data_IF_863019433172
#
_entry.id   IF_863019433172
#
_cell.length_a   1.000
_cell.length_b   1.000
_cell.length_c   1.000
_cell.angle_alpha   90.00
_cell.angle_beta   90.00
_cell.angle_gamma   90.00
#
_symmetry.space_group_name_H-M   'P 1'
#
loop_
_entity.id
_entity.type
_entity.pdbx_description
1 polymer ?
#
# COMPACT_ATOMS: atom_id res chain seq x y z
N UNK A 1 3.36 -4.63 -16.85
CA UNK A 1 2.65 -3.55 -16.53
C UNK A 1 2.29 -3.41 -14.96
N UNK A 2 1.99 -4.34 -14.60
CA UNK A 2 2.08 -4.39 -13.24
C UNK A 2 3.24 -4.44 -12.53
N UNK A 3 4.51 -5.26 -13.00
CA UNK A 3 5.90 -4.97 -12.61
C UNK A 3 6.34 -3.62 -12.71
N UNK A 4 5.82 -2.61 -13.61
CA UNK A 4 6.55 -1.25 -13.93
C UNK A 4 6.32 -0.40 -12.80
N UNK A 5 4.93 -0.88 -11.95
CA UNK A 5 3.51 0.06 -11.07
C UNK A 5 4.96 -0.45 -9.76
N UNK A 6 4.82 -1.65 -9.24
CA UNK A 6 5.17 -2.17 -8.63
C UNK A 6 6.80 -1.84 -8.27
N UNK A 7 7.25 -1.77 -9.32
CA UNK A 7 9.02 -0.47 -9.25
C UNK A 7 9.03 0.56 -8.70
N UNK A 8 7.71 1.41 -9.06
CA UNK A 8 7.16 2.69 -8.51
C UNK A 8 6.95 2.95 -7.19
N UNK A 9 6.45 1.45 -7.21
CA UNK A 9 5.68 2.00 -5.30
C UNK A 9 7.22 1.51 -4.54
N UNK A 10 7.99 0.58 -4.94
CA UNK A 10 9.59 0.31 -4.14
C UNK A 10 10.65 1.28 -3.97
N UNK A 11 10.60 2.36 -5.20
CA UNK A 11 11.19 3.64 -4.97
C UNK A 11 10.53 4.80 -4.00
N UNK A 12 9.10 4.69 -3.71
CA UNK A 12 8.57 5.42 -2.68
C UNK A 12 8.92 4.39 -1.17
N UNK A 13 9.12 3.71 -1.25
CA UNK A 13 9.30 2.58 -0.32
C UNK A 13 11.02 2.87 0.49
N UNK A 14 11.78 2.97 -0.33
CA UNK A 14 13.37 3.61 -0.79
C UNK A 14 13.04 4.77 0.19
N UNK A 15 12.59 5.56 -0.66
CA UNK A 15 12.38 7.03 0.19
C UNK A 15 11.97 7.38 1.39
N UNK A 16 11.40 6.53 2.03
CA UNK A 16 10.48 6.15 3.49
C UNK A 16 11.89 5.61 4.15
N UNK A 17 12.65 4.36 3.92
CA UNK A 17 13.65 4.18 4.23
C UNK A 17 14.76 4.84 4.29
N UNK A 18 14.80 5.96 3.66
CA UNK A 18 16.26 6.39 3.74
C UNK A 18 15.74 7.79 5.03
N UNK A 19 14.31 8.07 5.04
CA UNK A 19 13.93 8.50 6.17
C UNK A 19 13.80 8.07 7.49
N UNK A 20 14.05 7.09 7.84
CA UNK A 20 13.96 6.33 9.14
C UNK A 20 12.77 6.42 9.39
N UNK A 21 11.54 5.86 8.07
CA UNK A 21 10.42 5.24 7.94
C UNK A 21 9.95 3.93 7.89
N UNK A 22 8.85 3.40 8.38
CA UNK A 22 8.92 1.87 8.04
C UNK A 22 8.63 1.93 6.63
N UNK A 23 9.58 1.18 5.62
CA UNK A 23 9.60 1.32 3.79
C UNK A 23 8.16 0.92 3.32
N UNK A 24 7.02 1.52 3.17
CA UNK A 24 6.32 1.08 2.45
C UNK A 24 6.03 2.19 1.41
N UNK A 25 5.66 1.92 0.27
CA UNK A 25 5.50 3.05 -0.87
C UNK A 25 4.03 2.54 -1.90
N UNK A 26 3.33 2.76 -2.66
CA UNK A 26 2.08 3.12 -2.68
C UNK A 26 2.25 3.94 -3.81
N UNK A 27 1.37 3.28 -5.24
CA UNK A 27 1.19 4.37 -5.87
C UNK A 27 -0.20 3.98 -6.67
N UNK A 28 -0.78 4.95 -7.30
CA UNK A 28 -2.33 4.76 -7.49
C UNK A 28 -2.42 4.97 -9.87
N UNK A 29 -3.08 4.11 -10.18
CA UNK A 29 -2.61 4.00 -11.43
C UNK A 29 -3.99 4.29 -11.99
N UNK A 30 -4.58 5.01 -12.64
CA UNK A 30 -5.87 5.12 -13.29
C UNK A 30 -5.49 5.35 -15.20
N UNK A 31 -6.19 4.43 -15.96
CA UNK A 31 -6.15 4.60 -17.30
C UNK A 31 -4.38 4.50 -17.85
N UNK A 32 -3.83 3.42 -16.64
CA UNK A 32 -2.34 3.21 -17.40
C UNK A 32 -1.41 4.28 -16.87
N UNK A 33 -2.15 5.70 -16.11
CA UNK A 33 -1.35 6.30 -15.99
C UNK A 33 -1.03 6.63 -14.15
N UNK A 34 0.00 7.66 -13.45
CA UNK A 34 0.26 6.97 -12.32
C UNK A 34 -0.87 8.87 -11.57
N UNK A 35 -1.59 8.58 -10.76
CA UNK A 35 -2.19 9.57 -10.58
C UNK A 35 -2.19 10.01 -9.15
N UNK A 36 -1.74 8.98 -8.45
CA UNK A 36 -0.62 9.40 -6.78
C UNK A 36 0.47 8.08 -6.72
N UNK A 37 1.54 8.81 -5.81
CA UNK A 37 2.26 8.59 -5.01
C UNK A 37 2.49 8.96 -4.17
N UNK A 38 2.97 7.41 -3.20
CA UNK A 38 3.18 8.49 -1.55
C UNK A 38 3.73 6.92 -0.86
N UNK A 39 4.73 7.46 0.34
CA UNK A 39 5.61 6.62 1.26
C UNK A 39 4.83 7.32 3.03
N UNK A 40 5.47 5.96 4.26
CA UNK A 40 4.88 5.88 4.70
C UNK A 40 5.89 7.46 5.67
N UNK A 41 4.96 8.55 6.20
CA UNK A 41 5.35 9.61 6.72
C UNK A 41 4.75 9.47 8.60
N UNK A 42 4.32 8.28 8.90
CA UNK A 42 4.04 8.52 10.23
C UNK A 42 5.04 9.29 11.35
N UNK A 43 6.03 8.86 10.77
CA UNK A 43 6.91 10.02 11.75
C UNK A 43 7.15 11.35 11.61
N UNK A 44 7.52 11.33 10.10
CA UNK A 44 7.91 12.56 10.02
C UNK A 44 6.57 13.68 10.16
N UNK A 45 5.54 13.36 10.04
CA UNK A 45 4.40 14.15 10.10
C UNK A 45 3.80 14.09 11.15
N UNK A 46 4.33 13.21 12.21
CA UNK A 46 3.29 12.96 13.58
C UNK A 46 2.13 12.67 13.47
N UNK A 47 1.78 11.68 12.30
CA UNK A 47 0.49 11.17 11.82
C UNK A 47 0.25 9.90 12.08
N UNK A 48 -0.75 9.08 13.02
CA UNK A 48 -0.56 7.60 13.06
C UNK A 48 -1.36 7.29 12.09
N UNK A 49 -2.01 7.86 11.01
CA UNK A 49 -3.06 7.52 10.08
C UNK A 49 -1.49 8.00 8.84
N UNK A 50 -0.71 8.11 8.24
CA UNK A 50 0.17 8.51 7.54
C UNK A 50 0.96 7.75 7.10
N UNK A 51 -0.07 5.94 6.71
CA UNK A 51 0.32 5.15 6.30
C UNK A 51 0.33 6.05 4.69
N UNK A 52 1.48 4.71 3.68
CA UNK A 52 1.13 4.90 1.88
C UNK A 52 0.47 5.00 1.48
N UNK A 53 -0.45 4.02 2.06
CA UNK A 53 -1.63 3.61 1.09
C UNK A 53 -2.90 5.15 1.28
N UNK A 54 -2.86 5.42 2.61
CA UNK A 54 -4.02 6.69 3.01
C UNK A 54 -3.43 7.59 2.68
N UNK A 55 -2.31 7.74 2.11
CA UNK A 55 -1.86 9.40 1.45
C UNK A 55 -2.11 9.17 -0.05
N UNK A 56 -1.91 8.05 -1.12
CA UNK A 56 -2.04 7.87 -1.77
C UNK A 56 -3.32 7.90 -2.39
N UNK A 57 -4.22 7.34 -1.23
CA UNK A 57 -6.14 7.29 -1.67
C UNK A 57 -5.98 9.15 -1.81
N UNK A 58 -5.81 9.54 -0.87
CA UNK A 58 -5.98 11.35 -0.51
C UNK A 58 -5.87 11.99 -1.60
N UNK A 59 -4.74 11.86 -2.41
CA UNK A 59 -4.14 12.22 -3.42
C UNK A 59 -5.02 11.95 -4.66
N UNK A 60 -5.28 10.91 -4.71
CA UNK A 60 -6.17 10.51 -5.84
C UNK A 60 -7.05 11.02 -6.22
N UNK A 61 -8.26 10.67 -4.93
CA UNK A 61 -9.23 11.32 -4.59
C UNK A 61 -9.71 12.98 -5.03
N UNK A 62 -8.59 13.91 -5.16
CA UNK A 62 -8.99 14.83 -5.76
C UNK A 62 -9.71 15.36 -6.60
N UNK A 63 -9.80 13.93 -7.90
CA UNK A 63 -9.97 13.96 -9.38
C UNK A 63 -11.62 13.46 -8.94
N UNK A 64 -12.24 13.27 -7.94
CA UNK A 64 -13.39 12.18 -7.26
C UNK A 64 -13.05 11.18 -6.53
N UNK A 65 -13.57 11.05 -5.29
CA UNK A 65 -13.83 10.08 -4.41
C UNK A 65 -13.51 7.92 -4.52
N UNK A 66 -14.90 8.35 -5.94
CA UNK A 66 -14.43 7.25 -5.70
C UNK A 66 -13.09 6.67 -6.83
N UNK A 67 -12.84 5.54 -6.58
CA UNK A 67 -11.73 5.28 -7.19
C UNK A 67 -11.97 3.67 -7.86
N UNK A 68 -12.81 3.25 -8.73
CA UNK A 68 -13.08 2.23 -9.46
C UNK A 68 -12.36 2.09 -10.30
N UNK A 69 -11.89 2.83 -10.93
CA UNK A 69 -10.95 3.00 -12.36
C UNK A 69 -9.90 2.88 -11.78
N UNK A 70 -9.67 2.96 -10.39
CA UNK A 70 -7.97 2.88 -9.78
C UNK A 70 -7.45 1.62 -9.70
N UNK A 71 -6.19 1.17 -10.06
CA UNK A 71 -5.31 -0.09 -9.15
C UNK A 71 -4.25 0.69 -8.19
N UNK A 72 -4.65 0.21 -6.92
CA UNK A 72 -3.71 0.28 -6.04
C UNK A 72 -2.06 -0.41 -6.21
N UNK A 73 -0.88 -0.30 -5.76
CA UNK A 73 0.31 -1.34 -6.30
C UNK A 73 0.57 -0.58 -5.03
N UNK A 74 1.14 -1.20 -3.69
CA UNK A 74 1.68 -0.90 -2.50
C UNK A 74 2.59 -2.18 -1.84
N UNK A 75 3.66 -1.77 -1.76
CA UNK A 75 5.13 -2.94 -1.22
C UNK A 75 4.40 -4.21 -0.01
N UNK A 76 3.43 -3.55 0.76
CA UNK A 76 3.42 -4.24 1.91
C UNK A 76 1.83 -4.82 1.88
N UNK A 77 1.55 -5.70 2.25
CA UNK A 77 0.00 -5.92 2.11
C UNK A 77 -0.53 -5.07 3.49
N UNK A 78 -1.57 -3.93 2.81
CA UNK A 78 -2.66 -3.88 4.09
C UNK A 78 -3.08 -3.25 5.11
N UNK A 79 -2.87 -3.41 6.26
CA UNK A 79 -3.41 -3.22 7.29
C UNK A 79 -4.99 -3.01 7.55
N UNK A 80 -5.71 -3.08 8.50
CA UNK A 80 -6.90 -3.26 9.17
C UNK A 80 -7.53 -1.67 8.34
N UNK A 81 -6.87 -0.93 8.72
CA UNK A 81 -7.43 0.55 8.30
C UNK A 81 -7.28 0.75 7.09
N UNK A 82 -5.98 0.70 6.66
CA UNK A 82 -6.03 1.01 5.03
C UNK A 82 -6.67 -0.29 3.97
N UNK A 83 -6.90 -1.25 4.63
CA UNK A 83 -7.75 -1.88 3.89
C UNK A 83 -9.30 -1.74 3.69
N UNK A 84 -9.85 -1.35 4.93
CA UNK A 84 -10.63 -0.54 5.11
C UNK A 84 -11.44 0.96 4.23
N UNK A 85 -9.93 1.50 4.04
CA UNK A 85 -10.01 2.81 3.61
C UNK A 85 -10.13 2.62 2.08
N UNK A 86 -9.54 1.74 1.98
CA UNK A 86 -9.30 0.89 0.27
C UNK A 86 -10.69 0.19 -0.09
N UNK A 87 -11.47 0.13 0.80
CA UNK A 87 -13.34 -0.47 0.44
C UNK A 87 -14.16 1.08 0.32
N UNK A 88 -13.91 1.82 1.59
CA UNK A 88 -14.37 2.97 1.33
C UNK A 88 -14.54 3.78 0.31
N UNK A 89 -13.12 3.98 -0.38
CA UNK A 89 -12.86 4.64 -2.06
C UNK A 89 -13.17 3.66 -2.50
N UNK A 90 -14.18 2.63 -2.85
CA UNK A 90 -14.17 1.33 -3.59
C UNK A 90 -12.82 1.20 -4.80
N UNK A 91 -12.26 0.97 -4.20
CA UNK A 91 -11.15 0.50 -5.23
C UNK A 91 -11.32 -0.63 -6.19
N UNK A 92 -10.63 0.22 -7.53
CA UNK A 92 -11.11 -1.28 -8.74
C UNK A 92 -10.43 -2.58 -8.07
N UNK A 93 -8.55 -2.33 -7.91
CA UNK A 93 -8.17 -3.63 -7.93
C UNK A 93 -7.08 -3.40 -6.83
N UNK A 94 -6.26 -4.02 -6.21
CA UNK A 94 -5.14 -3.93 -5.50
C UNK A 94 -4.59 -4.57 -5.89
N UNK A 95 -2.50 -4.74 -6.01
CA UNK A 95 -1.79 -5.72 -6.24
C UNK A 95 -0.71 -5.15 -5.25
N UNK A 96 0.08 -5.92 -3.83
CA UNK A 96 0.77 -5.80 -3.25
C UNK A 96 1.88 -7.06 -3.14
N UNK A 97 2.97 -6.10 -2.75
CA UNK A 97 4.30 -7.14 -2.72
C UNK A 97 4.20 -7.92 -1.71
N UNK A 98 4.85 -7.74 -0.47
CA UNK A 98 4.89 -8.80 0.82
C UNK A 98 3.72 -8.85 1.01
N UNK A 99 3.33 -10.29 1.76
CA UNK A 99 2.58 -10.71 2.68
C UNK A 99 3.21 -10.09 4.71
N UNK A 100 1.77 -9.52 4.77
CA UNK A 100 1.89 -9.13 6.11
C UNK A 100 1.30 -10.33 7.22
N UNK A 101 1.88 -11.12 7.81
CA UNK A 101 1.70 -12.76 8.51
C UNK A 101 0.56 -11.86 9.78
N UNK A 102 1.07 -10.99 10.29
CA UNK A 102 0.82 -10.19 11.74
C UNK A 102 -0.56 -9.49 11.25
N UNK A 103 -0.75 -8.56 10.56
CA UNK A 103 -2.17 -7.95 10.60
C UNK A 103 -2.28 -7.38 8.75
N UNK A 104 -2.29 -7.87 8.22
CA UNK A 104 -2.31 -8.07 6.91
C UNK A 104 -3.73 -8.51 6.63
N UNK A 105 -4.68 -7.43 5.91
CA UNK A 105 -6.06 -7.52 5.79
C UNK A 105 -6.68 -7.84 4.21
N UNK A 106 -5.42 -8.59 3.29
CA UNK A 106 -5.99 -8.22 1.98
C UNK A 106 -5.46 -10.03 1.30
N UNK A 107 -5.70 -10.95 2.46
CA UNK A 107 -5.43 -12.50 2.36
C UNK A 107 -4.97 -13.16 3.70
N UNK A 108 -3.91 -13.09 4.30
CA UNK A 108 -3.18 -13.43 5.43
C UNK A 108 -3.69 -13.93 6.75
N UNK A 109 -4.73 -12.68 7.32
CA UNK A 109 -5.34 -12.48 8.41
C UNK A 109 -6.73 -12.40 8.24
N UNK A 110 -6.90 -11.17 7.53
CA UNK A 110 -8.42 -11.40 7.04
C UNK A 110 -8.45 -11.12 5.32
N UNK A 111 -9.38 -10.62 4.83
CA UNK A 111 -9.92 -10.22 3.46
C UNK A 111 -10.60 -9.72 3.12
N UNK A 112 -10.54 -8.20 3.37
CA UNK A 112 -11.84 -7.46 3.48
C UNK A 112 -12.02 -6.72 2.55
N UNK A 113 -11.23 -7.17 1.18
CA UNK A 113 -12.14 -6.86 -0.25
C UNK A 113 -12.69 -7.94 -0.87
N UNK A 114 -12.58 -9.24 -0.02
CA UNK A 114 -13.46 -10.37 -0.70
C UNK A 114 -14.69 -11.06 0.34
N UNK A 115 -14.85 -10.33 1.73
CA UNK A 115 -15.65 -10.62 2.29
C UNK A 115 -17.01 -9.59 2.37
N UNK A 116 -18.06 -10.41 1.96
CA UNK A 116 -19.34 -9.90 1.69
C UNK A 116 -20.10 -8.94 2.79
N UNK A 117 -19.32 -9.09 4.27
CA UNK A 117 -19.92 -8.48 4.94
C UNK A 117 -19.09 -7.04 5.09
N UNK A 118 -18.25 -6.50 3.96
CA UNK A 118 -17.81 -4.98 4.30
C UNK A 118 -18.28 -4.63 2.44
N UNK A 119 -18.24 -3.56 3.15
CA UNK A 119 -19.25 -2.09 1.70
C UNK A 119 -18.80 -2.48 0.30
N UNK A 120 -17.24 -3.14 0.17
CA UNK A 120 -17.28 -2.71 -0.99
C UNK A 120 -16.19 -3.80 -1.23
N UNK A 121 -16.14 -4.56 -2.81
CA UNK A 121 -15.59 -6.18 -3.14
C UNK A 121 -14.70 -5.51 -4.04
N UNK A 122 -13.44 -6.19 -4.30
CA UNK A 122 -12.67 -5.80 -5.33
C UNK A 122 -11.45 -6.64 -5.49
N UNK A 123 -10.66 -7.51 -6.57
CA UNK A 123 -9.27 -8.44 -6.71
C UNK A 123 -8.46 -7.74 -6.02
N UNK A 124 -8.03 -8.52 -4.99
CA UNK A 124 -6.24 -8.56 -4.56
C UNK A 124 -5.49 -9.27 -4.55
N UNK A 125 -4.13 -9.16 -5.33
CA UNK A 125 -3.33 -10.00 -5.56
C UNK A 125 -2.00 -9.66 -4.87
N UNK A 126 -1.36 -10.81 -3.90
CA UNK A 126 0.08 -10.36 -3.71
C UNK A 126 0.78 -11.37 -3.86
N UNK A 127 2.15 -10.95 -3.75
CA UNK A 127 3.36 -11.75 -4.02
C UNK A 127 4.08 -10.96 -5.31
N UNK A 128 4.04 -10.08 -5.97
CA UNK A 128 4.49 -9.20 -6.60
C UNK A 128 5.86 -8.41 -6.51
N UNK A 129 6.92 -8.66 -6.88
CA UNK A 129 8.09 -8.77 -6.29
C UNK A 129 8.15 -8.66 -4.91
N UNK A 130 7.18 -9.90 -4.58
CA UNK A 130 7.60 -9.83 -2.83
C UNK A 130 8.97 -10.14 -2.83
N UNK A 131 9.97 -10.57 -2.99
CA UNK A 131 11.40 -10.71 -2.62
C UNK A 131 12.40 -9.34 -1.91
N UNK A 132 12.53 -8.68 -3.45
CA UNK A 132 12.39 -6.99 -2.83
C UNK A 132 11.85 -6.21 -1.99
N UNK A 133 10.46 -6.45 -2.19
CA UNK A 133 9.31 -5.63 -1.28
C UNK A 133 10.11 -6.50 0.25
N UNK A 134 10.15 -7.71 0.59
CA UNK A 134 9.97 -8.58 1.86
C UNK A 134 11.74 -7.93 2.58
N UNK A 135 12.64 -8.11 1.24
CA UNK A 135 14.01 -7.57 2.14
C UNK A 135 14.47 -5.70 2.39
N UNK A 136 13.70 -5.33 1.74
CA UNK A 136 13.78 -4.09 1.95
C UNK A 136 13.15 -3.69 3.43
N UNK A 137 12.14 -4.37 3.98
CA UNK A 137 11.58 -4.46 5.27
C UNK A 137 12.33 -5.12 6.31
N UNK A 138 12.73 -6.13 5.87
CA UNK A 138 13.93 -7.01 6.90
C UNK A 138 14.97 -6.18 7.31
N UNK A 139 15.40 -5.55 6.40
CA UNK A 139 16.77 -4.44 6.91
C UNK A 139 16.28 -3.57 6.73
N UNK A 140 15.64 -2.78 7.02
CA UNK A 140 14.94 -1.68 8.15
C UNK A 140 14.59 -2.18 9.48
N UNK A 141 13.88 -3.49 9.70
CA UNK A 141 13.91 -3.89 11.43
C UNK A 141 15.00 -4.34 12.19
N UNK A 142 16.32 -4.93 11.19
CA UNK A 142 17.23 -5.39 11.51
C UNK A 142 18.24 -4.16 12.11
N UNK A 143 18.20 -2.75 10.75
CA UNK A 143 18.44 -1.70 11.28
C UNK A 143 18.60 -1.07 12.83
N UNK A 144 17.12 -0.95 12.77
CA UNK A 144 16.86 -0.48 14.14
C UNK A 144 17.28 -1.51 15.01
N UNK A 145 17.02 -2.91 15.39
CA UNK A 145 17.69 -3.54 16.48
C UNK A 145 19.01 -3.67 16.44
N UNK A 146 19.96 -3.10 15.06
CA UNK A 146 21.44 -2.90 15.68
C UNK A 146 21.09 -1.69 16.69
N UNK A 147 20.64 -0.72 16.28
CA UNK A 147 20.85 0.66 17.31
C UNK A 147 20.51 0.36 18.66
#
# INVERSE_FOLDING_TARGET
MDKKFMALALEEARKAFDSGEVPVGAVVVRDGQVVARAHNLRETDKDPLAHAEMLAIRQAAKDGWRMRDCTLYVTLEPCPMCAGALSMAQIGRVVFGAFDEKQGCLGSVYHFLADPAFYHQAPAEGGLMEKECRELMQRFFERRRGD
#
